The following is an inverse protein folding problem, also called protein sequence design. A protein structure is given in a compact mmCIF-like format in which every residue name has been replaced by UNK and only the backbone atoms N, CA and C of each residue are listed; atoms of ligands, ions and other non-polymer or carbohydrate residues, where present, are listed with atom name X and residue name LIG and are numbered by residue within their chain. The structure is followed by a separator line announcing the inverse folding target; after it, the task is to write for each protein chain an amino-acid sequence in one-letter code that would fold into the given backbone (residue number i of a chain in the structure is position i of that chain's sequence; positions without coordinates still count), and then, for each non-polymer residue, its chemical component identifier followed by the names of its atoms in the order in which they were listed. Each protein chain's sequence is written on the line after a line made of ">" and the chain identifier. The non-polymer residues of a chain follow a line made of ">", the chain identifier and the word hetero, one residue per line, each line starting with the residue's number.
data_IF_112162925235
#
_entry.id   IF_112162925235
#
_cell.length_a   1.000
_cell.length_b   1.000
_cell.length_c   1.000
_cell.angle_alpha   90.00
_cell.angle_beta   90.00
_cell.angle_gamma   90.00
#
_symmetry.space_group_name_H-M   'P 1'
#
loop_
_entity.id
_entity.type
_entity.pdbx_description
1 polymer ?
#
# COMPACT_ATOMS: atom_id res chain seq x y z
N UNK A 1 10.80 -39.10 2.57
CA UNK A 1 9.79 -38.11 2.33
C UNK A 1 10.86 -36.99 2.33
N UNK A 2 11.71 -36.02 1.28
CA UNK A 2 11.76 -34.81 1.50
C UNK A 2 11.46 -33.82 1.94
N UNK A 3 11.63 -32.90 3.11
CA UNK A 3 10.43 -31.65 3.64
C UNK A 3 10.57 -30.76 2.51
N UNK A 4 9.86 -30.73 1.47
CA UNK A 4 10.03 -29.16 0.80
C UNK A 4 10.20 -28.03 1.52
N UNK A 5 11.46 -27.62 1.53
CA UNK A 5 12.12 -26.36 2.08
C UNK A 5 10.61 -25.44 1.89
N UNK A 6 10.05 -24.63 2.68
CA UNK A 6 9.20 -23.76 2.54
C UNK A 6 9.87 -22.74 1.89
N UNK A 7 9.06 -22.07 0.51
CA UNK A 7 9.30 -21.25 -0.01
C UNK A 7 9.90 -19.73 0.72
N UNK A 8 10.66 -19.36 0.41
CA UNK A 8 10.46 -17.40 0.82
C UNK A 8 9.95 -16.78 0.85
N UNK A 9 8.85 -17.07 -0.31
CA UNK A 9 8.11 -16.23 -0.84
C UNK A 9 6.25 -16.05 -1.39
N UNK A 10 5.46 -15.61 -1.48
CA UNK A 10 3.92 -16.03 -1.96
C UNK A 10 3.73 -15.40 -3.16
N UNK A 11 3.01 -16.01 -4.28
CA UNK A 11 2.11 -14.97 -4.86
C UNK A 11 1.66 -14.75 -4.29
N UNK A 12 1.48 -13.24 -4.98
CA UNK A 12 0.14 -12.19 -4.26
C UNK A 12 -1.77 -13.04 -4.37
N UNK A 13 -1.99 -14.15 -4.88
CA UNK A 13 -3.27 -14.87 -4.93
C UNK A 13 -3.30 -15.69 -3.19
N UNK A 14 -1.85 -16.02 -3.34
CA UNK A 14 -1.60 -17.17 -1.77
C UNK A 14 -2.18 -16.27 -0.77
N UNK A 15 -1.32 -15.28 -0.50
CA UNK A 15 -1.53 -13.79 0.21
C UNK A 15 -3.01 -13.80 0.53
N UNK A 16 -3.80 -13.37 -0.52
CA UNK A 16 -5.28 -13.12 -1.06
C UNK A 16 -5.97 -14.27 -0.25
N UNK A 17 -5.45 -15.47 -0.03
CA UNK A 17 -6.36 -16.48 0.94
C UNK A 17 -5.53 -16.62 2.02
N UNK A 18 -4.52 -16.32 2.47
CA UNK A 18 -4.44 -16.50 4.01
C UNK A 18 -4.82 -14.97 4.76
N UNK A 19 -4.98 -13.95 4.30
CA UNK A 19 -6.06 -12.69 4.36
C UNK A 19 -7.68 -12.86 4.13
N UNK A 20 -7.94 -13.82 3.33
CA UNK A 20 -9.18 -14.55 3.61
C UNK A 20 -10.11 -13.14 2.95
N UNK A 21 -9.49 -12.90 1.77
CA UNK A 21 -10.25 -11.51 0.35
C UNK A 21 -11.11 -12.50 0.28
N UNK A 22 -12.53 -11.92 -0.29
CA UNK A 22 -13.67 -12.05 -0.69
C UNK A 22 -13.20 -12.62 -2.18
N UNK A 23 -14.15 -13.86 -2.86
CA UNK A 23 -13.77 -14.66 -3.87
C UNK A 23 -14.52 -13.95 -4.98
N UNK A 24 -13.22 -13.71 -6.02
CA UNK A 24 -13.89 -12.87 -7.70
C UNK A 24 -11.94 -12.58 -7.88
N UNK A 25 -11.85 -11.85 -8.70
CA UNK A 25 -11.12 -11.48 -9.62
C UNK A 25 -10.92 -10.15 -10.32
N UNK A 26 -11.79 -9.66 -9.50
CA UNK A 26 -11.96 -8.20 -10.21
C UNK A 26 -12.42 -7.59 -11.70
N UNK A 27 -12.92 -8.49 -12.24
CA UNK A 27 -13.86 -8.41 -13.11
C UNK A 27 -14.79 -6.79 -13.21
N UNK A 28 -14.60 -6.26 -13.94
CA UNK A 28 -15.34 -5.19 -14.10
C UNK A 28 -14.72 -3.49 -13.51
N UNK A 29 -13.79 -3.95 -12.78
CA UNK A 29 -12.77 -2.59 -11.90
C UNK A 29 -12.03 -2.32 -13.07
N UNK A 30 -11.08 -1.15 -12.38
CA UNK A 30 -10.21 -0.31 -12.87
C UNK A 30 -9.18 -0.29 -11.85
N UNK A 31 -7.99 -1.13 -11.74
CA UNK A 31 -6.97 -0.42 -10.75
C UNK A 31 -6.04 0.56 -11.35
N UNK A 32 -5.90 1.41 -10.84
CA UNK A 32 -4.72 2.82 -11.70
C UNK A 32 -3.59 2.50 -10.33
N UNK A 33 -2.34 2.92 -11.19
CA UNK A 33 -0.85 2.50 -10.55
C UNK A 33 -0.13 4.20 -11.00
N UNK A 34 0.56 4.47 -10.29
CA UNK A 34 1.49 5.41 -10.41
C UNK A 34 2.52 5.28 -10.40
N UNK A 35 3.28 5.99 -11.04
CA UNK A 35 5.00 5.42 -11.68
C UNK A 35 5.60 6.40 -12.07
N UNK A 36 6.84 6.47 -11.30
CA UNK A 36 7.63 7.52 -11.65
C UNK A 36 9.04 7.15 -12.25
N UNK A 37 8.96 6.21 -13.13
CA UNK A 37 10.76 6.04 -13.42
C UNK A 37 10.11 4.19 -14.16
N UNK A 38 11.17 3.60 -14.77
CA UNK A 38 10.88 2.54 -14.86
C UNK A 38 10.04 2.30 -16.23
N UNK A 39 9.66 0.82 -16.35
CA UNK A 39 8.57 0.61 -17.68
C UNK A 39 7.77 -0.60 -17.51
N UNK A 40 6.83 -1.19 -18.27
CA UNK A 40 5.94 -1.95 -18.09
C UNK A 40 6.58 -3.03 -19.20
N UNK A 41 6.62 -4.24 -18.74
CA UNK A 41 6.89 -5.61 -19.82
C UNK A 41 6.15 -6.24 -19.95
N UNK A 42 5.37 -6.45 -21.01
CA UNK A 42 4.29 -7.81 -20.92
C UNK A 42 4.56 -8.89 -21.09
N UNK A 43 5.67 -9.41 -21.85
CA UNK A 43 6.29 -10.67 -21.67
C UNK A 43 6.66 -10.99 -19.82
N UNK A 44 7.16 -9.89 -19.33
CA UNK A 44 7.58 -10.93 -18.16
C UNK A 44 5.89 -10.52 -17.27
N UNK A 45 5.07 -9.89 -17.34
CA UNK A 45 3.88 -10.02 -16.62
C UNK A 45 3.33 -11.33 -17.51
N UNK A 46 3.51 -11.80 -18.66
CA UNK A 46 2.90 -12.84 -19.64
C UNK A 46 3.40 -14.26 -18.57
N UNK A 47 5.05 -13.91 -18.34
CA UNK A 47 5.51 -15.11 -17.50
C UNK A 47 5.07 -15.29 -16.10
N UNK A 48 5.16 -14.18 -15.01
CA UNK A 48 4.14 -14.06 -14.53
C UNK A 48 3.18 -14.97 -13.80
N UNK A 49 2.12 -14.15 -15.07
CA UNK A 49 1.10 -14.90 -15.07
C UNK A 49 0.80 -16.23 -15.33
N UNK A 50 1.57 -16.89 -16.08
CA UNK A 50 1.62 -18.06 -16.23
C UNK A 50 2.39 -19.39 -14.98
N UNK A 51 3.50 -18.89 -14.20
CA UNK A 51 3.92 -18.96 -13.17
C UNK A 51 3.06 -19.32 -12.17
N UNK A 52 2.15 -18.14 -11.92
CA UNK A 52 0.58 -17.77 -11.03
C UNK A 52 -0.11 -18.57 -11.22
N UNK A 53 -0.31 -19.16 -12.82
CA UNK A 53 -2.05 -19.99 -13.32
C UNK A 53 -3.08 -19.03 -12.99
N UNK A 54 -2.80 -17.98 -13.49
CA UNK A 54 -3.95 -16.68 -13.71
C UNK A 54 -4.03 -16.34 -15.00
N UNK A 55 -5.27 -15.56 -15.50
CA UNK A 55 -4.82 -15.05 -16.37
C UNK A 55 -4.35 -13.44 -16.68
N UNK A 56 -3.68 -13.27 -17.79
CA UNK A 56 -2.88 -12.23 -18.35
C UNK A 56 -4.59 -11.08 -18.39
N UNK A 57 -3.94 -9.76 -17.49
CA UNK A 57 -5.17 -8.74 -17.15
C UNK A 57 -4.56 -7.85 -18.57
N UNK A 58 -5.88 -6.90 -18.85
CA UNK A 58 -5.40 -5.74 -19.96
C UNK A 58 -4.97 -5.15 -18.79
N UNK A 59 -3.79 -4.34 -20.24
CA UNK A 59 -2.78 -3.28 -19.28
C UNK A 59 -2.63 -2.44 -19.87
N UNK A 60 -3.46 -1.17 -19.81
CA UNK A 60 -3.31 0.29 -20.61
C UNK A 60 -1.99 0.86 -20.02
N UNK A 61 -1.41 1.87 -20.38
CA UNK A 61 -0.07 2.46 -20.28
C UNK A 61 -0.28 3.86 -20.85
N UNK A 62 -0.45 5.09 -19.32
CA UNK A 62 -0.51 6.60 -19.89
C UNK A 62 0.61 7.55 -19.63
N UNK A 63 1.27 8.13 -20.73
CA UNK A 63 2.14 8.51 -20.54
C UNK A 63 2.03 10.17 -20.00
N UNK A 64 2.66 10.49 -19.18
CA UNK A 64 2.25 11.71 -18.87
C UNK A 64 3.69 12.95 -18.84
N UNK A 65 3.49 13.97 -19.54
CA UNK A 65 4.41 14.45 -20.42
C UNK A 65 5.75 13.99 -21.19
N UNK A 66 5.45 13.08 -21.71
CA UNK A 66 6.32 12.06 -22.52
C UNK A 66 6.95 11.30 -21.53
N UNK A 67 6.61 10.87 -20.33
CA UNK A 67 7.44 9.74 -19.59
C UNK A 67 7.82 8.85 -20.08
N UNK A 68 8.84 7.94 -20.02
CA UNK A 68 8.83 6.97 -20.87
C UNK A 68 8.10 5.44 -20.23
N UNK A 69 7.55 4.37 -20.77
CA UNK A 69 6.45 3.38 -20.06
C UNK A 69 7.34 2.17 -20.11
N UNK A 70 8.69 2.17 -20.61
CA UNK A 70 9.34 0.61 -21.03
C UNK A 70 11.05 1.18 -21.03
N UNK A 71 11.11 1.65 -19.84
CA UNK A 71 12.50 2.34 -19.25
C UNK A 71 13.32 1.18 -18.78
N UNK A 72 14.07 0.98 -19.25
CA UNK A 72 15.13 0.34 -17.90
C UNK A 72 15.94 0.91 -16.90
N UNK A 73 15.94 1.34 -16.10
CA UNK A 73 17.03 1.98 -15.49
C UNK A 73 16.69 2.11 -13.74
N UNK A 74 16.43 0.74 -13.27
CA UNK A 74 16.39 0.14 -12.13
C UNK A 74 14.73 0.56 -11.52
N UNK A 75 14.31 1.54 -11.90
CA UNK A 75 12.96 1.37 -11.37
C UNK A 75 11.65 0.51 -12.19
N UNK A 76 12.07 -0.29 -12.79
CA UNK A 76 11.29 -1.27 -13.80
C UNK A 76 10.67 -2.60 -12.56
N UNK A 77 11.35 -3.18 -11.37
CA UNK A 77 11.35 -3.49 -10.82
C UNK A 77 10.10 -3.06 -10.11
N UNK A 78 9.58 -1.91 -9.53
CA UNK A 78 8.75 -1.34 -8.51
C UNK A 78 7.72 -1.24 -9.78
N UNK A 79 7.87 -0.70 -10.72
CA UNK A 79 6.48 -1.25 -11.86
C UNK A 79 5.86 -2.28 -11.98
N UNK A 80 6.46 -3.41 -12.25
CA UNK A 80 6.72 -4.98 -12.57
C UNK A 80 5.51 -5.39 -11.18
N UNK A 81 6.33 -5.31 -10.56
CA UNK A 81 5.81 -5.24 -8.41
C UNK A 81 4.50 -5.47 -8.81
N UNK A 82 4.03 -3.54 -9.11
CA UNK A 82 2.75 -3.15 -8.98
C UNK A 82 1.57 -3.83 -9.69
N UNK A 83 1.93 -4.21 -11.00
CA UNK A 83 1.30 -4.46 -11.90
C UNK A 83 1.06 -6.31 -11.48
N UNK A 84 2.13 -7.11 -10.96
CA UNK A 84 2.22 -8.50 -10.88
C UNK A 84 1.27 -8.76 -9.94
N UNK A 85 1.47 -7.85 -8.65
CA UNK A 85 0.96 -7.62 -7.12
C UNK A 85 -0.58 -8.04 -7.49
N UNK A 86 -1.24 -6.85 -8.74
CA UNK A 86 -2.64 -6.41 -8.90
C UNK A 86 -2.95 -8.09 -9.74
N UNK A 87 -2.27 -8.10 -10.45
CA UNK A 87 -2.67 -9.28 -11.82
C UNK A 87 -3.07 -10.23 -10.87
N UNK A 88 -2.17 -11.10 -10.18
CA UNK A 88 -1.96 -12.36 -9.54
C UNK A 88 -3.59 -12.00 -8.39
N UNK A 89 -4.08 -10.70 -8.01
CA UNK A 89 -5.49 -11.22 -7.25
C UNK A 89 -6.39 -10.98 -7.89
N UNK A 90 -6.53 -9.80 -9.04
CA UNK A 90 -7.16 -9.60 -9.73
C UNK A 90 -7.40 -9.66 -11.61
N UNK A 91 -7.37 -11.13 -11.85
CA UNK A 91 -6.70 -11.17 -13.22
C UNK A 91 -7.93 -10.72 -14.41
N UNK A 92 -8.63 -10.13 -14.08
CA UNK A 92 -10.00 -9.69 -14.69
C UNK A 92 -10.23 -8.23 -14.72
N UNK A 93 -9.45 -7.78 -13.66
CA UNK A 93 -9.55 -6.38 -13.81
C UNK A 93 -8.37 -5.64 -14.59
N UNK A 94 -8.81 -4.19 -15.25
CA UNK A 94 -8.02 -3.26 -16.01
C UNK A 94 -6.82 -2.81 -14.83
N UNK A 95 -5.92 -2.64 -15.54
CA UNK A 95 -4.58 -2.30 -14.90
C UNK A 95 -4.53 -0.87 -15.70
N UNK A 96 -4.54 -0.06 -15.08
CA UNK A 96 -3.92 1.68 -16.11
C UNK A 96 -2.73 2.05 -15.02
N UNK A 97 -2.02 2.47 -15.74
CA UNK A 97 -0.41 2.50 -15.23
C UNK A 97 -0.21 3.92 -15.50
N UNK A 98 -0.08 4.58 -14.78
CA UNK A 98 0.09 6.13 -14.98
C UNK A 98 1.51 6.87 -15.22
N UNK A 99 2.32 6.76 -16.06
CA UNK A 99 3.85 7.22 -16.18
C UNK A 99 4.03 8.83 -15.74
N UNK A 100 4.83 9.43 -15.04
CA UNK A 100 5.12 10.99 -15.12
C UNK A 100 6.48 10.83 -14.50
N UNK A 101 7.37 11.93 -14.78
CA UNK A 101 8.45 12.57 -13.66
C UNK A 101 8.16 12.88 -12.49
N UNK A 102 9.34 11.73 -11.58
CA UNK A 102 10.29 12.00 -10.21
C UNK A 102 9.94 13.91 -10.06
N UNK A 103 8.95 14.79 -10.09
CA UNK A 103 8.97 15.97 -9.66
C UNK A 103 7.63 16.28 -9.16
N UNK A 104 7.57 17.43 -8.37
CA UNK A 104 6.31 17.99 -7.46
C UNK A 104 4.99 18.32 -8.89
N UNK A 105 5.15 18.68 -9.72
CA UNK A 105 4.37 18.86 -10.86
C UNK A 105 4.02 17.66 -11.46
N UNK A 106 5.05 16.55 -11.45
CA UNK A 106 4.18 15.32 -11.96
C UNK A 106 3.71 14.29 -11.18
N UNK A 107 4.04 14.59 -10.17
CA UNK A 107 3.04 13.89 -8.75
C UNK A 107 1.76 14.40 -9.28
N UNK A 108 1.57 15.46 -8.73
CA UNK A 108 0.15 16.51 -8.71
C UNK A 108 -0.61 15.96 -10.19
N UNK A 109 0.09 16.09 -11.53
CA UNK A 109 -0.46 15.58 -13.11
C UNK A 109 -0.71 13.85 -12.93
N UNK A 110 -0.16 13.36 -12.01
CA UNK A 110 -0.06 11.59 -11.92
C UNK A 110 -1.43 11.20 -11.34
N UNK A 111 -2.05 11.98 -10.52
CA UNK A 111 -2.66 11.70 -9.46
C UNK A 111 -4.26 12.24 -10.09
N UNK A 112 -3.99 13.59 -10.91
CA UNK A 112 -5.53 14.04 -11.38
C UNK A 112 -5.76 12.95 -12.39
N UNK A 113 -4.33 12.99 -13.22
CA UNK A 113 -4.83 12.26 -14.43
C UNK A 113 -5.52 10.76 -14.21
N UNK A 114 -5.13 9.87 -12.79
CA UNK A 114 -5.71 8.67 -12.74
C UNK A 114 -7.06 9.13 -12.03
N UNK A 115 -7.15 9.76 -11.16
CA UNK A 115 -8.85 10.13 -10.36
C UNK A 115 -9.75 10.90 -11.08
N UNK A 116 -9.69 11.46 -12.74
CA UNK A 116 -9.95 12.24 -13.51
C UNK A 116 -10.26 11.59 -14.54
N UNK A 117 -9.92 10.13 -15.03
CA UNK A 117 -9.77 9.79 -15.76
C UNK A 117 -11.30 9.23 -16.30
N UNK A 118 -12.29 9.76 -17.25
CA UNK A 118 -13.41 9.57 -17.37
C UNK A 118 -13.26 8.22 -18.46
N UNK A 119 -12.53 8.15 -18.95
CA UNK A 119 -12.37 6.94 -20.09
C UNK A 119 -11.87 5.69 -19.15
N UNK A 120 -11.32 5.70 -18.42
CA UNK A 120 -11.01 4.09 -17.49
C UNK A 120 -11.62 3.98 -16.01
N UNK A 121 -12.20 4.92 -15.95
CA UNK A 121 -12.98 5.12 -14.53
C UNK A 121 -11.84 4.59 -13.43
N UNK A 122 -10.98 5.08 -13.05
CA UNK A 122 -10.31 3.83 -11.92
C UNK A 122 -11.27 3.77 -10.50
N UNK A 123 -11.71 2.49 -9.87
CA UNK A 123 -12.02 2.86 -8.38
C UNK A 123 -11.09 3.21 -7.29
N UNK A 124 -9.89 2.67 -7.90
CA UNK A 124 -8.95 2.28 -6.64
C UNK A 124 -7.36 3.03 -7.23
N UNK A 125 -6.82 3.55 -6.66
CA UNK A 125 -5.21 3.73 -7.09
C UNK A 125 -4.28 2.94 -6.08
N UNK A 126 -3.16 2.82 -7.01
CA UNK A 126 -2.19 2.30 -5.73
C UNK A 126 -0.80 3.30 -5.93
N UNK A 127 -0.14 3.75 -4.96
CA UNK A 127 0.73 4.68 -5.23
C UNK A 127 1.97 3.97 -4.43
N UNK A 128 3.06 3.35 -4.52
CA UNK A 128 4.09 2.87 -4.17
C UNK A 128 5.62 3.31 -4.10
N UNK A 129 5.35 4.83 -3.98
CA UNK A 129 6.34 6.31 -4.19
C UNK A 129 5.88 6.56 -3.31
N UNK A 130 6.83 7.46 -2.33
CA UNK A 130 6.77 8.83 -1.62
C UNK A 130 8.28 8.95 -1.12
N UNK A 131 7.97 9.84 -0.16
CA UNK A 131 9.00 10.21 0.49
C UNK A 131 9.10 11.18 1.94
N UNK A 132 9.27 11.36 2.78
CA UNK A 132 9.57 12.13 4.29
C UNK A 132 8.86 13.45 3.92
N UNK A 133 7.69 13.51 4.67
CA UNK A 133 7.07 14.98 4.46
C UNK A 133 7.71 16.37 4.82
N UNK A 134 8.64 15.82 5.66
CA UNK A 134 9.46 17.04 5.85
C UNK A 134 10.55 17.39 5.40
N UNK A 135 11.13 16.71 4.24
CA UNK A 135 12.31 16.59 3.66
C UNK A 135 11.61 16.72 2.04
N UNK A 136 12.52 17.61 1.27
CA UNK A 136 12.23 17.53 0.00
C UNK A 136 11.05 17.81 -0.92
N UNK A 137 9.60 18.12 -0.10
CA UNK A 137 8.43 19.10 -0.55
C UNK A 137 8.65 20.20 -0.48
N UNK A 138 8.27 20.76 -1.67
CA UNK A 138 7.90 22.43 -1.18
C UNK A 138 6.31 22.52 -0.65
N UNK A 139 5.78 23.14 0.53
CA UNK A 139 4.30 23.43 1.57
C UNK A 139 3.30 23.66 0.14
N UNK A 140 3.57 24.18 -1.27
CA UNK A 140 3.01 24.35 -1.76
C UNK A 140 2.53 23.07 -2.68
N UNK A 141 3.80 21.89 -2.76
CA UNK A 141 3.35 21.22 -3.70
C UNK A 141 2.70 19.96 -2.51
N UNK A 142 3.03 19.69 -1.81
CA UNK A 142 2.19 18.96 -0.27
C UNK A 142 0.49 19.34 -0.52
N UNK A 143 0.51 20.38 -0.37
CA UNK A 143 -0.91 21.01 -0.31
C UNK A 143 -1.65 21.01 -1.64
N UNK A 144 -1.06 21.06 -3.09
CA UNK A 144 -1.74 20.48 -4.17
C UNK A 144 -1.90 18.89 -4.23
N UNK A 145 -1.14 17.90 -4.09
CA UNK A 145 -1.48 16.82 -3.81
C UNK A 145 -2.26 16.28 -3.13
N UNK A 146 -2.07 17.06 -1.90
CA UNK A 146 -3.20 16.92 -0.92
C UNK A 146 -4.57 16.95 -1.42
N UNK A 147 -4.67 17.85 -2.38
CA UNK A 147 -6.34 18.50 -2.65
C UNK A 147 -6.50 17.20 -4.00
N UNK A 148 -5.55 17.19 -4.74
CA UNK A 148 -5.54 15.47 -6.08
C UNK A 148 -6.31 14.55 -5.00
N UNK A 149 -5.30 14.79 -3.86
CA UNK A 149 -6.02 12.79 -2.91
C UNK A 149 -7.59 13.41 -2.32
N UNK A 150 -7.51 14.34 -2.52
CA UNK A 150 -9.04 14.93 -1.70
C UNK A 150 -10.54 14.71 -2.62
N UNK A 151 -9.85 15.35 -3.76
CA UNK A 151 -10.45 15.16 -4.97
C UNK A 151 -11.20 13.61 -5.49
N UNK A 152 -10.02 12.60 -5.19
CA UNK A 152 -10.18 11.13 -5.49
C UNK A 152 -11.32 10.40 -4.18
N UNK A 153 -11.22 11.16 -2.85
CA UNK A 153 -12.01 10.75 -1.74
C UNK A 153 -13.43 11.17 -2.01
N UNK A 154 -13.75 12.59 -2.66
CA UNK A 154 -15.13 13.07 -3.22
C UNK A 154 -15.62 12.39 -4.04
N UNK A 155 -14.83 11.81 -5.08
CA UNK A 155 -15.10 11.11 -6.31
C UNK A 155 -15.39 9.32 -6.00
N UNK A 156 -15.27 9.43 -4.89
CA UNK A 156 -15.43 8.22 -4.08
C UNK A 156 -14.43 6.65 -5.15
N UNK A 157 -13.19 7.37 -4.77
CA UNK A 157 -11.73 6.14 -5.51
C UNK A 157 -10.99 6.11 -4.30
N UNK A 158 -10.64 5.53 -4.05
CA UNK A 158 -9.62 4.49 -2.76
C UNK A 158 -8.14 4.78 -3.03
N UNK A 159 -7.40 5.58 -2.57
CA UNK A 159 -6.09 5.78 -3.02
C UNK A 159 -5.41 4.80 -1.73
N UNK A 160 -4.68 4.04 -2.36
CA UNK A 160 -3.63 2.92 -1.10
C UNK A 160 -2.44 3.66 -1.82
N UNK A 161 -1.31 3.80 -0.44
CA UNK A 161 -0.12 4.39 -0.61
C UNK A 161 0.53 4.00 0.45
N UNK A 162 2.09 3.33 0.18
CA UNK A 162 2.58 2.78 0.44
C UNK A 162 3.52 3.70 1.85
N UNK A 163 3.10 3.17 3.00
CA UNK A 163 4.16 3.84 4.50
C UNK A 163 5.09 4.35 4.22
N UNK A 164 5.97 3.77 3.61
CA UNK A 164 7.64 3.64 3.76
C UNK A 164 8.31 2.66 3.70
N UNK A 165 9.89 2.61 3.57
CA UNK A 165 10.15 1.36 4.03
C UNK A 165 12.06 1.27 4.74
N UNK A 166 11.87 2.89 5.40
CA UNK A 166 13.17 3.05 6.08
C UNK A 166 12.60 3.39 7.57
N UNK A 167 11.62 2.96 7.96
CA UNK A 167 11.17 2.59 9.49
C UNK A 167 10.71 4.00 9.93
N UNK A 168 11.03 4.54 11.10
CA UNK A 168 10.79 5.47 12.00
C UNK A 168 11.64 6.33 11.00
N UNK A 169 13.06 6.85 10.99
CA UNK A 169 13.72 7.54 10.08
C UNK A 169 13.38 7.68 8.88
N UNK A 170 12.26 7.17 7.90
CA UNK A 170 12.27 7.32 6.42
C UNK A 170 13.37 7.89 5.82
N UNK A 171 14.48 7.34 6.16
CA UNK A 171 16.14 7.38 5.30
C UNK A 171 16.73 8.58 5.24
N UNK A 172 15.83 9.99 6.35
CA UNK A 172 16.41 11.28 6.77
C UNK A 172 17.80 10.93 7.35
N UNK A 173 18.06 10.26 8.44
CA UNK A 173 19.17 10.22 8.93
C UNK A 173 19.24 11.43 10.44
N UNK A 174 18.95 12.33 10.09
CA UNK A 174 18.90 13.68 11.18
C UNK A 174 18.65 13.35 12.96
N UNK A 175 17.88 11.76 13.07
CA UNK A 175 17.80 11.33 14.28
C UNK A 175 16.46 11.78 14.39
N UNK A 176 15.30 12.36 13.88
CA UNK A 176 14.22 12.11 14.20
C UNK A 176 13.29 11.12 13.59
N UNK A 177 12.10 11.24 14.08
CA UNK A 177 11.18 10.20 13.31
C UNK A 177 10.48 11.48 12.43
N UNK A 178 10.23 10.24 11.26
CA UNK A 178 9.16 10.64 10.01
C UNK A 178 8.28 10.19 9.75
N UNK A 179 7.15 10.63 8.93
CA UNK A 179 6.15 9.93 7.79
C UNK A 179 6.22 10.26 6.37
N UNK A 180 5.98 9.21 5.74
CA UNK A 180 6.38 9.01 4.49
C UNK A 180 4.96 9.70 3.87
N UNK A 181 5.62 10.98 3.03
CA UNK A 181 4.06 11.84 2.23
C UNK A 181 3.93 11.28 0.71
N UNK A 182 2.94 10.52 0.21
CA UNK A 182 1.74 11.10 0.71
C UNK A 182 0.80 10.18 1.74
N UNK A 183 1.68 9.05 2.25
CA UNK A 183 1.15 8.56 2.81
C UNK A 183 0.58 8.97 4.13
N UNK A 184 1.09 10.26 4.85
CA UNK A 184 0.59 11.49 5.85
C UNK A 184 -0.41 11.63 5.34
N UNK A 185 -1.25 12.20 4.01
CA UNK A 185 -1.93 12.73 3.51
C UNK A 185 -3.26 11.94 4.10
N UNK A 186 -4.48 12.51 5.43
CA UNK A 186 -5.31 12.02 5.45
C UNK A 186 -6.51 11.87 4.43
N UNK A 187 -6.34 11.87 3.27
CA UNK A 187 -7.24 11.20 2.40
C UNK A 187 -6.58 10.31 1.60
N UNK A 188 -5.32 9.52 2.22
CA UNK A 188 -5.12 8.34 1.68
C UNK A 188 -5.70 7.14 2.69
N UNK A 189 -5.75 5.80 2.16
CA UNK A 189 -5.32 4.19 3.11
C UNK A 189 -3.43 4.57 3.02
N UNK A 190 -3.12 4.30 4.14
CA UNK A 190 -1.86 4.48 4.24
C UNK A 190 -1.52 3.11 4.67
N UNK A 191 -0.63 2.42 3.91
CA UNK A 191 -0.41 0.71 4.00
C UNK A 191 0.99 0.48 4.37
N UNK A 192 1.49 -0.23 5.40
CA UNK A 192 2.57 -0.36 6.39
C UNK A 192 2.55 -1.99 5.93
N UNK A 193 4.05 -2.29 6.61
CA UNK A 193 4.39 -3.40 5.99
C UNK A 193 4.88 -4.52 7.36
N UNK A 194 4.36 -6.00 7.46
CA UNK A 194 4.67 -6.86 8.21
C UNK A 194 5.58 -8.18 7.63
N UNK A 195 6.34 -9.15 8.69
CA UNK A 195 6.85 -10.30 7.56
C UNK A 195 5.80 -11.17 8.31
N UNK A 196 5.35 -12.08 7.15
CA UNK A 196 4.55 -12.81 7.51
C UNK A 196 5.08 -14.33 7.13
N UNK A 197 4.83 -15.10 7.82
CA UNK A 197 5.19 -17.06 8.29
C UNK A 197 3.73 -17.78 7.89
N UNK A 198 4.08 -18.87 6.91
CA UNK A 198 2.96 -19.82 7.48
C UNK A 198 3.85 -21.03 7.96
N UNK A 199 3.34 -21.13 9.64
CA UNK A 199 4.10 -22.35 9.79
C UNK A 199 2.28 -22.97 10.16
N UNK A 200 2.65 -24.91 9.92
CA UNK A 200 1.17 -25.45 10.24
C UNK A 200 0.69 -25.00 9.76
N UNK A 201 0.15 -24.10 8.71
CA UNK A 201 -0.79 -23.84 8.10
C UNK A 201 -1.56 -22.68 9.42
N UNK A 202 -0.72 -22.22 9.54
CA UNK A 202 -1.28 -20.84 10.51
C UNK A 202 -0.38 -19.84 10.26
N UNK A 203 -1.28 -18.47 9.64
CA UNK A 203 0.02 -17.39 9.51
C UNK A 203 0.86 -17.39 11.02
N UNK A 204 1.87 -16.73 10.77
CA UNK A 204 2.59 -16.13 12.18
C UNK A 204 3.06 -14.77 11.54
N UNK A 205 2.49 -13.72 12.18
CA UNK A 205 3.45 -12.48 11.60
C UNK A 205 3.37 -11.27 12.57
N UNK A 206 4.52 -10.80 12.21
CA UNK A 206 5.31 -9.85 13.38
C UNK A 206 4.80 -8.31 12.11
N UNK A 207 5.43 -7.02 12.73
CA UNK A 207 6.26 -6.21 12.10
C UNK A 207 6.98 -6.17 11.08
N UNK A 208 7.15 -5.64 9.82
CA UNK A 208 8.10 -5.72 9.25
C UNK A 208 9.43 -5.09 10.02
N UNK A 209 10.43 -5.62 10.02
CA UNK A 209 11.67 -4.88 10.49
C UNK A 209 12.94 -6.14 9.79
N UNK A 210 13.59 -5.55 8.65
CA UNK A 210 15.20 -6.74 7.98
C UNK A 210 16.28 -5.51 9.17
N UNK A 211 17.52 -6.46 9.58
CA UNK A 211 18.35 -6.11 9.99
C UNK A 211 17.99 -4.56 11.34
N UNK A 212 18.75 -3.62 10.84
CA UNK A 212 18.33 -1.94 11.62
C UNK A 212 17.51 -1.32 11.19
N UNK A 213 16.74 -2.14 9.89
CA UNK A 213 15.33 -1.21 9.72
C UNK A 213 15.44 -0.15 8.64
N UNK A 214 17.01 0.01 8.09
CA UNK A 214 17.19 1.10 6.85
C UNK A 214 17.57 0.27 5.85
N UNK A 215 17.00 0.61 4.05
CA UNK A 215 17.22 -0.41 2.69
C UNK A 215 18.33 0.02 2.49
N UNK A 216 19.48 1.61 2.98
CA UNK A 216 20.43 1.55 2.38
C UNK A 216 21.76 0.55 3.25
N UNK A 217 21.24 -0.02 4.52
CA UNK A 217 22.29 -0.88 4.87
C UNK A 217 21.81 -2.52 4.75
N UNK A 218 20.81 -3.02 3.53
CA UNK A 218 20.80 -4.23 2.92
C UNK A 218 19.42 -4.86 4.15
N UNK A 219 18.86 -3.63 5.12
CA UNK A 219 17.45 -4.44 5.87
C UNK A 219 16.19 -3.21 5.48
N UNK A 220 15.82 -2.82 6.10
CA UNK A 220 14.26 -2.21 5.55
C UNK A 220 13.18 -2.49 6.87
N UNK A 221 12.03 -1.38 6.99
CA UNK A 221 11.52 -1.41 7.96
C UNK A 221 10.05 -0.86 7.70
N UNK A 222 8.95 -0.87 7.78
CA UNK A 222 8.04 -0.62 7.89
C UNK A 222 7.39 1.15 8.00
N UNK A 223 7.48 1.76 7.41
CA UNK A 223 7.31 3.47 7.71
C UNK A 223 6.29 3.55 8.78
N UNK A 224 5.99 4.34 9.24
CA UNK A 224 4.39 4.63 9.96
C UNK A 224 5.12 5.75 11.39
N UNK A 225 3.99 6.61 11.89
CA UNK A 225 4.49 7.05 12.95
C UNK A 225 3.39 8.76 13.29
N UNK A 226 3.81 10.16 13.30
CA UNK A 226 2.59 11.02 13.29
C UNK A 226 3.28 12.04 13.00
N UNK A 227 2.54 12.45 11.98
CA UNK A 227 2.82 13.40 10.72
C UNK A 227 3.00 14.61 11.71
N UNK A 228 4.16 15.48 11.37
CA UNK A 228 4.45 16.74 11.59
C UNK A 228 3.66 17.75 10.94
N UNK A 229 2.98 17.51 9.66
CA UNK A 229 2.37 18.06 9.02
C UNK A 229 0.85 18.42 8.95
N UNK A 230 0.16 17.18 8.91
CA UNK A 230 -1.08 17.10 8.81
C UNK A 230 -1.61 16.86 10.48
N UNK A 231 -2.37 18.10 10.73
CA UNK A 231 -3.32 18.09 12.04
C UNK A 231 -4.26 16.15 11.85
N UNK A 232 -4.18 15.34 13.41
CA UNK A 232 -5.20 14.50 13.31
C UNK A 232 -6.59 14.76 12.88
N UNK A 233 -6.71 13.82 11.89
CA UNK A 233 -8.08 14.10 11.51
C UNK A 233 -9.37 13.75 12.68
N UNK A 234 -9.94 14.74 12.84
CA UNK A 234 -11.63 14.08 14.08
C UNK A 234 -11.88 12.97 13.64
N UNK A 235 -11.99 12.33 12.41
CA UNK A 235 -12.44 10.63 12.43
C UNK A 235 -11.64 9.76 13.13
N UNK A 236 -9.95 9.84 13.05
CA UNK A 236 -8.36 9.30 13.10
C UNK A 236 -9.07 9.53 15.38
N UNK A 237 -9.69 8.64 15.85
CA UNK A 237 -9.71 8.84 17.29
C UNK A 237 -9.01 8.14 17.97
N UNK A 238 -7.10 8.08 18.04
CA UNK A 238 -6.41 7.24 18.44
C UNK A 238 -5.21 8.05 19.62
N UNK A 239 -5.05 7.58 20.45
CA UNK A 239 -4.15 7.59 21.71
C UNK A 239 -2.56 7.15 21.15
N UNK A 240 -2.11 7.97 20.10
CA UNK A 240 -0.57 7.82 19.38
C UNK A 240 -0.28 8.91 19.43
N UNK A 241 0.85 8.74 20.39
CA UNK A 241 1.81 10.30 20.55
C UNK A 241 2.90 10.15 19.52
N UNK A 242 3.51 11.23 19.16
CA UNK A 242 4.76 11.62 18.50
C UNK A 242 6.00 11.28 19.43
N UNK A 243 7.30 10.49 18.91
CA UNK A 243 8.31 9.99 19.86
C UNK A 243 8.89 11.65 20.01
N UNK A 244 8.71 12.30 18.69
CA UNK A 244 9.96 13.71 18.60
C UNK A 244 8.97 14.39 19.15
N UNK A 245 9.59 15.56 20.23
CA UNK A 245 9.64 16.73 21.20
C UNK A 245 8.63 17.10 20.27
N UNK A 246 7.53 18.24 21.35
CA UNK A 246 7.08 19.23 20.82
C UNK A 246 6.26 19.78 19.97
N UNK A 247 6.11 17.82 19.10
CA UNK A 247 5.45 17.64 17.63
C UNK A 247 3.72 17.90 17.96
N UNK A 248 3.42 18.49 17.01
CA UNK A 248 1.95 18.47 16.54
C UNK A 248 1.24 17.00 17.34
N UNK A 249 -0.31 17.40 17.66
CA UNK A 249 -1.13 15.89 17.65
C UNK A 249 -1.51 15.81 15.90
N UNK A 250 -0.90 15.03 15.19
CA UNK A 250 -0.89 14.86 13.63
C UNK A 250 -1.76 13.58 13.24
N UNK A 251 -1.33 13.40 12.49
CA UNK A 251 -2.29 12.06 11.36
C UNK A 251 -1.23 10.92 12.20
N UNK A 252 -1.93 10.03 12.10
CA UNK A 252 -1.11 8.81 12.51
C UNK A 252 -1.00 7.53 11.50
N UNK A 253 0.16 7.02 11.11
CA UNK A 253 -0.30 6.63 9.96
C UNK A 253 1.39 4.89 10.23
N UNK A 254 0.70 3.65 10.14
CA UNK A 254 -0.33 3.62 8.48
C UNK A 254 -1.57 3.30 9.36
N UNK A 255 -2.86 3.21 8.47
CA UNK A 255 -4.10 2.86 8.94
C UNK A 255 -4.19 1.23 9.12
N UNK A 256 -3.95 0.74 8.23
CA UNK A 256 -3.28 -1.31 8.01
C UNK A 256 -2.02 -1.41 7.39
N UNK A 257 -2.04 -2.72 7.38
CA UNK A 257 -0.36 -3.18 6.89
C UNK A 257 -0.96 -4.49 5.94
N UNK A 258 0.17 -5.28 5.36
CA UNK A 258 0.50 -6.40 4.43
C UNK A 258 1.85 -6.97 4.72
N UNK A 259 2.10 -8.31 4.30
CA UNK A 259 3.22 -8.49 4.09
C UNK A 259 4.33 -7.64 3.63
N UNK A 260 5.37 -7.25 3.65
CA UNK A 260 6.17 -6.54 2.77
C UNK A 260 7.92 -6.87 3.31
N UNK A 261 8.02 -7.72 4.14
CA UNK A 261 9.15 -8.37 3.84
C UNK A 261 9.76 -8.92 2.92
N UNK A 262 10.80 -8.37 2.30
CA UNK A 262 11.81 -9.05 1.33
C UNK A 262 12.17 -10.57 1.65
N UNK A 263 12.17 -10.73 3.00
CA UNK A 263 12.66 -12.21 3.37
C UNK A 263 11.26 -13.20 3.50
N UNK A 264 10.26 -12.94 3.05
CA UNK A 264 8.80 -13.47 2.86
C UNK A 264 8.22 -13.07 1.10
N UNK A 265 8.91 -12.26 0.78
CA UNK A 265 8.37 -11.52 -0.04
C UNK A 265 7.41 -11.34 -1.30
N UNK A 266 7.07 -11.33 -2.31
CA UNK A 266 6.02 -11.44 -3.26
C UNK A 266 7.07 -12.08 -4.59
N UNK A 267 6.74 -13.26 -5.48
CA UNK A 267 6.75 -13.62 -6.25
C UNK A 267 6.92 -12.50 -7.31
N UNK A 268 7.64 -12.29 -8.28
CA UNK A 268 7.57 -11.38 -9.25
C UNK A 268 8.27 -11.97 -10.42
N UNK A 269 8.17 -11.25 -11.60
CA UNK A 269 9.58 -11.56 -12.90
C UNK A 269 9.59 -10.42 -13.27
N UNK A 270 10.63 -10.08 -13.50
CA UNK A 270 11.68 -8.69 -13.90
C UNK A 270 13.05 -9.09 -14.77
N UNK A 271 12.59 -8.40 -16.02
CA UNK A 271 13.96 -8.28 -16.73
C UNK A 271 13.87 -10.19 -17.44
N UNK A 272 12.87 -11.00 -17.29
CA UNK A 272 12.69 -12.29 -17.81
C UNK A 272 13.37 -13.32 -16.20
N UNK A 273 13.55 -12.82 -14.92
CA UNK A 273 14.02 -13.00 -14.25
C UNK A 273 13.02 -13.59 -13.08
N UNK A 274 12.92 -14.64 -12.69
CA UNK A 274 11.91 -15.04 -11.80
C UNK A 274 12.71 -14.29 -9.98
N UNK A 275 12.44 -13.71 -9.09
CA UNK A 275 12.79 -13.55 -8.13
C UNK A 275 11.28 -13.15 -7.20
N UNK A 276 11.64 -12.07 -5.83
CA UNK A 276 11.18 -12.02 -4.78
C UNK A 276 11.89 -10.80 -4.49
N UNK A 277 10.34 -9.98 -4.63
CA UNK A 277 10.88 -8.14 -3.50
C UNK A 277 9.74 -7.92 -2.51
N UNK A 278 9.96 -7.29 -1.58
CA UNK A 278 9.00 -6.56 -0.74
C UNK A 278 9.38 -4.92 -0.93
N UNK A 279 8.97 -4.66 0.59
CA UNK A 279 8.52 -3.29 0.93
C UNK A 279 7.20 -3.20 1.03
N UNK A 280 6.76 -2.01 1.57
CA UNK A 280 5.59 -1.47 1.60
C UNK A 280 4.60 -1.16 0.32
N UNK A 281 5.81 -0.96 -0.96
CA UNK A 281 5.08 -1.24 -2.06
C UNK A 281 4.41 -2.53 -3.08
N UNK A 282 4.98 -3.61 -2.21
CA UNK A 282 4.13 -4.89 -2.38
C UNK A 282 2.85 -4.63 -1.79
N UNK A 283 2.63 -4.35 -0.57
CA UNK A 283 1.43 -4.29 0.19
C UNK A 283 0.27 -3.32 -0.11
N UNK A 284 0.77 -2.14 -0.42
CA UNK A 284 -0.08 -1.19 -1.10
C UNK A 284 -0.51 -1.51 -2.27
N UNK A 285 -0.86 -2.03 -3.26
CA UNK A 285 -1.23 -2.40 -4.58
C UNK A 285 -2.30 -4.01 -3.78
N UNK A 286 -1.44 -5.20 -2.93
CA UNK A 286 -2.24 -6.08 -2.74
C UNK A 286 -3.74 -5.29 -1.75
N UNK A 287 -3.34 -4.30 -1.28
CA UNK A 287 -4.91 -3.59 -0.65
C UNK A 287 -5.61 -2.83 -1.29
N UNK A 288 -4.99 -2.50 -2.46
CA UNK A 288 -5.94 -1.30 -3.79
C UNK A 288 -6.57 -3.42 -4.58
N UNK A 289 -5.69 -4.03 -5.01
CA UNK A 289 -6.67 -5.28 -5.13
C UNK A 289 -7.74 -5.76 -4.57
N UNK A 290 -7.68 -5.89 -2.86
CA UNK A 290 -8.57 -6.12 -1.97
C UNK A 290 -9.97 -5.10 -2.67
N UNK A 291 -9.63 -3.64 -2.34
CA UNK A 291 -10.63 -3.14 -2.80
C UNK A 291 -10.97 -3.31 -3.98
N UNK A 292 -10.46 -3.42 -4.93
CA UNK A 292 -11.32 -3.80 -6.62
C UNK A 292 -12.31 -4.98 -6.12
N UNK A 293 -11.53 -6.27 -5.38
CA UNK A 293 -12.58 -7.34 -5.03
C UNK A 293 -13.65 -7.21 -4.63
N UNK A 294 -13.95 -6.29 -3.62
CA UNK A 294 -14.84 -5.62 -3.05
C UNK A 294 -15.75 -4.37 -3.46
N UNK A 295 -15.47 -3.81 -4.69
CA UNK A 295 -16.03 -3.14 -5.58
C UNK A 295 -16.68 -3.99 -6.85
N UNK A 296 -15.68 -4.86 -6.90
CA UNK A 296 -16.87 -5.91 -7.68
C UNK A 296 -17.88 -6.17 -7.24
N UNK A 297 -18.13 -6.55 -6.03
CA UNK A 297 -19.04 -7.00 -5.90
C UNK A 297 -20.29 -6.10 -4.86
N UNK A 298 -19.81 -5.25 -5.16
CA UNK A 298 -21.17 -3.84 -4.07
C UNK A 298 -22.11 -3.65 -5.65
N UNK A 299 -23.74 -3.54 -5.20
CA UNK A 299 -24.01 -3.12 -6.50
C UNK A 299 -23.90 -1.95 -6.98
N UNK A 300 -24.05 -1.93 -8.66
CA UNK A 300 -23.97 -1.06 -9.61
C UNK A 300 -23.58 0.56 -9.15
N UNK A 301 -22.67 1.11 -9.53
CA UNK A 301 -22.27 2.59 -9.29
C UNK A 301 -22.67 3.05 -7.42
N UNK A 302 -22.09 1.56 -6.88
CA UNK A 302 -21.79 2.38 -5.65
C UNK A 302 -19.67 2.01 -5.48
N UNK A 303 -19.31 1.98 -4.69
CA UNK A 303 -17.55 2.01 -4.25
C UNK A 303 -18.00 1.95 -3.01
N UNK A 304 -16.60 1.50 -2.84
CA UNK A 304 -15.45 1.62 -1.30
C UNK A 304 -15.45 2.78 -0.78
N UNK A 305 -14.88 3.70 -2.18
CA UNK A 305 -14.70 4.92 -1.89
C UNK A 305 -13.31 5.81 -0.86
N UNK A 306 -14.07 6.67 0.00
CA UNK A 306 -13.03 7.45 1.05
C UNK A 306 -12.57 6.07 2.06
N UNK A 307 -11.81 5.09 2.19
CA UNK A 307 -11.87 4.00 3.10
C UNK A 307 -11.33 4.15 4.55
N UNK A 308 -10.31 5.37 4.18
CA UNK A 308 -9.96 5.24 5.76
C UNK A 308 -10.82 5.85 6.91
N UNK A 309 -11.50 6.70 6.99
CA UNK A 309 -11.94 6.91 7.90
C UNK A 309 -13.00 5.70 8.31
N UNK A 310 -13.93 4.86 7.40
CA UNK A 310 -14.68 4.46 7.56
C UNK A 310 -14.15 3.22 8.60
N UNK A 311 -12.60 3.21 8.78
CA UNK A 311 -11.97 1.79 9.55
C UNK A 311 -11.90 2.17 11.34
N UNK A 312 -12.12 3.92 11.05
CA UNK A 312 -12.44 3.81 12.68
C UNK A 312 -13.69 4.13 12.99
N UNK A 313 -14.37 4.45 12.34
CA UNK A 313 -16.46 4.28 12.49
C UNK A 313 -16.29 2.97 13.55
N UNK A 314 -17.55 3.26 14.81
CA UNK A 314 -17.65 2.16 15.42
C UNK A 314 -18.80 2.19 14.92
N UNK A 315 -18.57 0.38 15.05
CA UNK A 315 -20.46 -0.42 15.01
C UNK A 315 -20.27 -1.04 16.05
N UNK A 316 -21.36 -1.21 16.50
CA UNK A 316 -21.80 -1.23 18.23
C UNK A 316 -20.29 -1.06 19.12
N UNK A 317 -19.56 -1.60 19.99
CA UNK A 317 -18.51 -1.77 20.67
C UNK A 317 -17.37 -1.63 19.74
N UNK A 318 -17.33 -1.99 18.96
CA UNK A 318 -15.68 -2.04 18.21
C UNK A 318 -15.61 -1.04 16.72
N UNK A 319 -14.51 -0.84 16.44
CA UNK A 319 -14.47 -0.49 15.32
C UNK A 319 -14.70 -0.92 14.29
N UNK A 320 -14.62 -0.49 13.01
CA UNK A 320 -14.51 -1.32 11.40
C UNK A 320 -13.34 -2.23 11.36
N UNK A 321 -12.19 -0.87 11.29
CA UNK A 321 -10.71 -1.79 11.66
C UNK A 321 -10.91 -2.72 12.59
N UNK A 322 -10.73 -2.68 14.03
CA UNK A 322 -10.82 -3.89 15.06
C UNK A 322 -11.64 -5.07 14.87
N UNK A 323 -12.45 -4.87 13.36
CA UNK A 323 -13.25 -6.58 13.52
C UNK A 323 -12.73 -6.85 12.17
N UNK A 324 -12.18 -6.26 11.34
CA UNK A 324 -12.10 -6.67 9.94
C UNK A 324 -10.40 -6.23 9.59
N UNK A 325 -9.44 -6.10 10.93
CA UNK A 325 -7.83 -6.57 10.44
C UNK A 325 -8.14 -7.95 11.84
N UNK A 326 -6.88 -8.54 11.63
CA UNK A 326 -5.84 -8.80 12.37
C UNK A 326 -4.98 -8.67 12.57
N UNK A 327 -5.27 -7.96 14.13
CA UNK A 327 -4.11 -7.12 15.15
C UNK A 327 -2.81 -7.82 14.90
N UNK A 328 -1.58 -6.76 14.94
CA UNK A 328 -0.45 -7.50 14.50
C UNK A 328 0.23 -7.00 15.81
N UNK A 329 0.55 -7.55 17.15
CA UNK A 329 1.31 -6.90 18.46
C UNK A 329 2.76 -7.25 19.42
N UNK A 330 3.72 -7.39 17.74
CA UNK A 330 4.88 -8.04 17.85
C UNK A 330 5.62 -6.97 16.84
N UNK A 331 6.70 -6.58 17.63
CA UNK A 331 7.61 -5.90 16.46
C UNK A 331 7.73 -4.10 16.66
N UNK A 332 8.07 -3.51 16.00
CA UNK A 332 8.51 -1.95 15.61
C UNK A 332 8.83 -1.56 14.84
N UNK A 333 9.28 -0.69 14.35
CA UNK A 333 9.77 0.27 13.39
C UNK A 333 11.09 1.15 13.66
N UNK A 334 11.80 1.08 14.82
CA UNK A 334 12.57 1.55 15.14
C UNK A 334 13.93 1.69 14.37
N UNK A 335 14.16 2.90 13.64
CA UNK A 335 15.23 3.23 12.67
C UNK A 335 15.71 4.52 13.13
N UNK A 336 15.40 5.60 13.65
CA UNK A 336 16.15 6.91 14.06
C UNK A 336 16.32 6.77 15.11
N UNK A 337 17.64 8.15 15.40
CA UNK A 337 18.12 7.84 17.16
C UNK A 337 17.09 8.32 18.32
N UNK A 338 16.52 9.24 17.77
CA UNK A 338 14.98 9.36 18.69
C UNK A 338 14.31 7.91 19.33
N UNK A 339 14.17 6.94 18.68
CA UNK A 339 13.56 5.98 18.59
C UNK A 339 12.35 5.78 17.70
N UNK A 340 11.26 5.41 17.43
CA UNK A 340 9.75 4.90 16.64
C UNK A 340 8.99 4.53 17.86
N UNK A 341 8.20 3.65 16.89
CA UNK A 341 6.92 3.24 17.58
C UNK A 341 7.00 1.51 17.78
N UNK A 342 5.84 0.72 18.22
CA UNK A 342 5.95 -0.45 18.80
C UNK A 342 4.66 -1.13 18.10
N UNK A 343 4.52 -2.24 17.68
CA UNK A 343 3.04 -2.47 17.85
C UNK A 343 2.88 -2.93 19.10
N UNK A 344 1.50 -2.99 19.29
CA UNK A 344 0.44 -3.24 20.26
C UNK A 344 -0.71 -3.72 20.14
N UNK A 345 -0.96 -4.59 21.44
CA UNK A 345 -2.54 -4.69 20.97
C UNK A 345 -3.78 -3.15 20.57
N UNK A 346 -4.60 -3.88 19.70
CA UNK A 346 -5.09 -2.59 19.17
C UNK A 346 -4.85 -1.83 18.39
N UNK A 347 -5.19 -0.52 17.82
CA UNK A 347 -4.03 0.20 16.74
C UNK A 347 -2.77 1.25 17.61
N UNK A 348 -2.30 0.65 16.67
CA UNK A 348 -0.71 1.68 16.34
C UNK A 348 0.12 1.89 15.22
N UNK A 349 0.90 2.88 15.58
CA UNK A 349 1.90 3.96 14.10
C UNK A 349 2.91 3.07 14.01
N UNK A 350 2.53 1.37 13.76
CA UNK A 350 3.15 0.88 12.91
C UNK A 350 2.61 -0.26 12.00
N UNK A 351 1.42 -0.66 12.10
CA UNK A 351 0.64 -1.50 11.64
C UNK A 351 -0.52 -1.11 11.48
N UNK A 352 -0.62 0.00 11.81
CA UNK A 352 -2.18 0.81 12.23
C UNK A 352 -3.70 -0.44 13.38
N UNK A 353 -4.22 -0.63 12.40
CA UNK A 353 -5.54 -1.87 12.49
C UNK A 353 -4.80 -3.06 12.36
N UNK A 354 -4.09 -3.64 11.64
CA UNK A 354 -3.10 -4.66 11.49
C UNK A 354 -3.39 -5.01 9.94
N UNK A 355 -3.62 -6.25 9.55
CA UNK A 355 -3.74 -6.92 8.36
C UNK A 355 -4.76 -7.58 8.17
N UNK A 356 -5.52 -7.61 6.66
CA UNK A 356 -6.70 -7.83 6.27
C UNK A 356 -7.64 -8.96 6.64
N UNK A 357 -8.74 -9.06 7.30
CA UNK A 357 -9.43 -10.28 6.69
C UNK A 357 -10.73 -9.56 5.98
N UNK A 358 -10.15 -10.17 4.69
CA UNK A 358 -10.71 -9.64 3.39
C UNK A 358 -12.11 -9.67 3.51
N UNK A 359 -12.75 -10.86 3.91
CA UNK A 359 -14.32 -11.36 3.45
C UNK A 359 -15.04 -10.30 4.82
N UNK A 360 -14.20 -10.20 5.80
CA UNK A 360 -14.98 -9.04 6.83
C UNK A 360 -15.06 -7.68 6.84
N UNK A 361 -13.79 -7.12 5.98
CA UNK A 361 -14.03 -5.92 5.51
C UNK A 361 -14.83 -5.75 4.59
N UNK A 362 -14.97 -6.86 3.61
CA UNK A 362 -16.39 -6.71 2.45
C UNK A 362 -17.55 -6.57 3.26
N UNK A 363 -18.17 -7.46 4.25
CA UNK A 363 -19.25 -7.66 4.89
C UNK A 363 -19.45 -6.33 5.64
N UNK A 364 -18.87 -5.81 6.14
CA UNK A 364 -18.59 -4.16 6.64
C UNK A 364 -18.87 -3.54 5.72
N UNK A 365 -18.37 -3.19 4.52
CA UNK A 365 -18.49 -2.23 3.79
C UNK A 365 -19.79 -2.03 3.03
N UNK A 366 -20.34 -3.85 2.79
CA UNK A 366 -21.55 -3.97 2.09
C UNK A 366 -23.13 -3.43 3.02
N UNK A 367 -22.68 -3.52 4.51
CA UNK A 367 -23.30 -2.98 5.14
C UNK A 367 -23.09 -1.47 5.62
N UNK A 368 -22.81 -0.50 4.91
CA UNK A 368 -22.66 1.24 4.78
C UNK A 368 -22.89 1.37 3.59
N UNK A 369 -23.20 1.06 2.57
CA UNK A 369 -23.12 1.34 1.21
C UNK A 369 -24.47 0.88 0.80
#
# INVERSE_FOLDING_TARGET
>A
MARATARPWFYSSELASVYDFPPGDGAGQTVAIIEFGGGYFPNDLKQFCQYAGVAVPKVDTISLHNAPTNKKDGAEDEVMLDIEVVAGVCPKAKIAVYFSKFTEQGWIDAIDAAVHDAVRQPSVVSISWGWAEDDSWSTGAIDAINESLKDAALLGVTVCVASGDDGSDDGIGDGHAHCDFPASSPYVLAVGGTSLRVENGKPVEKTWKDGDGLRKDGGGATGGGVSTHFARPQWQKVSVKSVNPGSIQGRVIPDVAADASASTGYFTVVDGQAGAIGGTSAAAPLWAALIARVNAKLPSGKRVGYLAPMLYQKVSKKTIGATSCRDITTGDNISAAIGGYRAKKGFDAVTGWGVPIGSKLAAAIAGQV
#
